data_IF_728475371586
#
_entry.id   IF_728475371586
#
_cell.length_a   1.000
_cell.length_b   1.000
_cell.length_c   1.000
_cell.angle_alpha   90.00
_cell.angle_beta   90.00
_cell.angle_gamma   90.00
#
_symmetry.space_group_name_H-M   'P 1'
#
loop_
_entity.id
_entity.type
_entity.pdbx_description
1 polymer ?
#
# COMPACT_ATOMS: atom_id res chain seq x y z
N UNK A 1 -21.40 12.00 -20.47
CA UNK A 1 -20.74 12.19 -18.54
C UNK A 1 -19.96 11.00 -17.87
N UNK A 2 -18.61 11.59 -18.23
CA UNK A 2 -17.65 10.84 -17.95
C UNK A 2 -16.56 11.04 -16.74
N UNK A 3 -17.28 10.93 -15.84
CA UNK A 3 -16.11 10.83 -14.62
C UNK A 3 -14.85 9.68 -14.50
N UNK A 4 -13.73 10.40 -14.85
CA UNK A 4 -12.93 9.53 -14.59
C UNK A 4 -12.40 9.08 -13.54
N UNK A 5 -11.32 7.88 -13.16
CA UNK A 5 -10.72 7.64 -12.35
C UNK A 5 -9.63 8.58 -11.79
N UNK A 6 -10.40 8.98 -10.25
CA UNK A 6 -9.38 9.64 -9.75
C UNK A 6 -8.38 8.81 -8.42
N UNK A 7 -7.29 8.66 -8.73
CA UNK A 7 -6.24 8.08 -7.95
C UNK A 7 -6.43 9.01 -6.32
N UNK A 8 -6.91 8.38 -5.37
CA UNK A 8 -6.63 9.20 -3.72
C UNK A 8 -5.95 8.45 -2.92
N UNK A 9 -5.43 7.42 -2.99
CA UNK A 9 -4.39 7.25 -2.63
C UNK A 9 -3.57 5.94 -3.24
N UNK A 10 -1.91 6.43 -3.20
CA UNK A 10 -0.48 6.31 -3.55
C UNK A 10 -0.23 5.63 -2.60
N UNK A 11 0.54 4.17 -2.72
CA UNK A 11 1.66 3.78 -1.14
C UNK A 11 2.57 2.96 -1.90
N UNK A 12 3.78 3.34 -1.68
CA UNK A 12 5.11 2.76 -2.02
C UNK A 12 5.18 0.93 -1.36
N UNK A 13 5.42 0.05 -1.94
CA UNK A 13 5.65 -1.06 -1.21
C UNK A 13 7.79 -1.11 -1.59
N UNK A 14 8.22 -1.77 -0.58
CA UNK A 14 9.56 -1.75 -0.39
C UNK A 14 10.10 -2.84 0.59
N UNK A 15 10.86 -3.74 -0.18
CA UNK A 15 11.43 -4.79 0.17
C UNK A 15 12.32 -4.65 1.73
N UNK A 16 13.12 -4.06 1.45
CA UNK A 16 13.67 -3.34 3.03
C UNK A 16 13.59 -1.84 3.07
N UNK A 17 13.99 -1.62 4.45
CA UNK A 17 14.27 0.30 4.70
C UNK A 17 15.53 0.63 4.07
N UNK A 18 15.53 1.69 2.96
CA UNK A 18 15.94 2.21 2.18
C UNK A 18 16.30 1.42 1.04
N UNK A 19 15.91 0.76 0.37
CA UNK A 19 15.79 0.22 -0.66
C UNK A 19 14.64 1.17 -1.80
N UNK A 20 14.56 0.90 -3.11
CA UNK A 20 13.95 1.46 -3.85
C UNK A 20 12.66 0.60 -3.95
N UNK A 21 11.59 1.52 -3.96
CA UNK A 21 10.33 0.74 -4.20
C UNK A 21 10.33 -0.65 -5.33
N UNK A 22 9.72 -1.87 -4.96
CA UNK A 22 9.64 -2.63 -6.19
C UNK A 22 7.78 -2.59 -6.39
N UNK A 23 6.79 -2.19 -5.75
CA UNK A 23 5.98 -1.83 -6.38
C UNK A 23 4.78 -1.19 -5.44
N UNK A 24 3.87 -0.34 -5.96
CA UNK A 24 2.80 0.29 -5.51
C UNK A 24 1.48 0.07 -5.69
N UNK A 25 0.91 -0.09 -4.23
CA UNK A 25 -0.17 0.54 -3.95
C UNK A 25 -1.36 1.78 -4.35
N UNK A 26 -2.18 1.54 -5.26
CA UNK A 26 -3.48 2.37 -5.98
C UNK A 26 -5.08 2.33 -5.35
N UNK A 27 -5.32 3.24 -4.41
CA UNK A 27 -6.57 3.03 -4.60
C UNK A 27 -7.12 4.51 -5.21
N UNK A 28 -8.47 3.88 -6.20
CA UNK A 28 -9.02 5.35 -6.88
C UNK A 28 -10.50 4.92 -6.86
N UNK A 29 -11.01 6.46 -6.74
CA UNK A 29 -12.63 6.53 -7.31
C UNK A 29 -13.03 6.81 -8.12
N UNK A 30 -14.33 6.78 -8.73
CA UNK A 30 -14.92 7.86 -9.99
C UNK A 30 -15.42 8.70 -9.32
N UNK A 31 -14.84 10.07 -9.41
CA UNK A 31 -15.15 11.13 -9.21
C UNK A 31 -14.48 11.91 -9.55
N UNK A 32 -14.82 12.96 -10.27
CA UNK A 32 -14.05 14.26 -10.26
C UNK A 32 -13.58 15.30 -9.17
N UNK A 33 -12.19 15.21 -9.49
CA UNK A 33 -11.12 15.82 -8.59
C UNK A 33 -9.88 15.65 -8.99
N UNK A 34 -8.97 16.45 -8.48
CA UNK A 34 -6.68 15.62 -8.76
C UNK A 34 -6.76 16.09 -7.52
N UNK A 35 -5.67 14.72 -7.33
CA UNK A 35 -5.06 14.97 -6.11
C UNK A 35 -5.15 13.79 -5.20
N UNK A 36 -4.12 12.70 -5.08
CA UNK A 36 -3.82 11.62 -3.70
C UNK A 36 -2.98 11.85 -2.70
N UNK A 37 -3.59 11.23 -1.50
CA UNK A 37 -2.44 11.25 -0.80
C UNK A 37 -1.34 9.96 -0.69
N UNK A 38 0.03 10.55 -0.44
CA UNK A 38 1.14 9.51 -0.42
C UNK A 38 0.78 8.98 1.11
N UNK A 39 0.93 7.75 0.77
CA UNK A 39 1.19 7.30 2.57
C UNK A 39 2.50 6.83 2.84
N UNK A 40 3.08 6.39 3.87
CA UNK A 40 4.13 5.74 3.97
C UNK A 40 4.10 4.70 3.32
N UNK A 41 5.85 4.16 3.51
CA UNK A 41 6.25 3.18 2.24
C UNK A 41 5.41 1.59 3.29
N UNK A 42 5.01 0.86 2.67
CA UNK A 42 4.89 -0.37 3.32
C UNK A 42 6.25 -1.66 3.32
N UNK A 43 6.77 -1.24 4.43
CA UNK A 43 8.15 -2.21 4.59
C UNK A 43 7.95 -3.49 4.43
N UNK A 44 8.54 -4.38 3.68
CA UNK A 44 7.59 -5.46 3.85
C UNK A 44 8.64 -6.63 4.54
N UNK A 45 10.07 -6.27 4.50
CA UNK A 45 10.77 -7.40 5.76
C UNK A 45 11.62 -6.52 6.88
N UNK A 46 12.37 -6.85 7.79
CA UNK A 46 12.94 -6.74 8.75
C UNK A 46 14.31 -7.37 8.03
N UNK A 47 15.43 -6.73 8.87
CA UNK A 47 16.92 -6.95 8.69
C UNK A 47 17.09 -8.30 8.77
N UNK A 48 16.37 -8.66 9.63
CA UNK A 48 16.60 -10.36 9.97
C UNK A 48 15.52 -11.23 8.88
N UNK A 49 15.19 -10.60 8.14
CA UNK A 49 14.24 -11.58 7.24
C UNK A 49 13.14 -11.57 7.58
N UNK A 50 12.50 -11.65 8.88
CA UNK A 50 10.75 -11.94 9.05
C UNK A 50 9.94 -10.64 8.48
N UNK A 51 8.92 -10.86 8.47
CA UNK A 51 8.28 -9.78 7.76
C UNK A 51 7.51 -8.43 9.08
N UNK A 52 7.36 -7.55 9.24
CA UNK A 52 7.45 -6.54 9.63
C UNK A 52 5.89 -6.44 10.21
N UNK A 53 5.75 -6.17 11.73
CA UNK A 53 4.59 -6.21 11.95
C UNK A 53 3.02 -5.62 11.36
N UNK A 54 3.16 -4.49 10.73
CA UNK A 54 2.49 -3.57 9.55
C UNK A 54 2.26 -4.71 8.58
N UNK A 55 2.80 -5.72 8.07
CA UNK A 55 2.54 -6.55 6.96
C UNK A 55 2.23 -7.76 7.78
N UNK A 56 2.47 -8.01 8.76
CA UNK A 56 2.23 -9.47 9.49
C UNK A 56 0.32 -9.01 10.01
N UNK A 57 0.12 -7.72 10.83
CA UNK A 57 -1.42 -7.57 10.60
C UNK A 57 -2.22 -7.83 9.73
N UNK A 58 -1.76 -7.77 8.25
CA UNK A 58 -2.64 -8.11 6.96
C UNK A 58 -2.62 -9.33 6.83
N UNK A 59 -2.23 -9.85 7.62
CA UNK A 59 -2.12 -11.70 7.35
C UNK A 59 -2.78 -12.06 8.15
N UNK A 60 -2.80 -11.41 8.95
CA UNK A 60 -3.57 -12.30 10.14
C UNK A 60 -5.26 -11.87 10.47
N UNK A 61 -5.26 -10.14 10.00
CA UNK A 61 -7.05 -10.06 9.17
C UNK A 61 -7.30 -11.36 8.44
N UNK A 62 -6.38 -11.58 7.24
CA UNK A 62 -7.42 -12.39 5.88
C UNK A 62 -7.29 -14.24 6.67
N UNK A 63 -6.59 -14.36 7.62
CA UNK A 63 -6.74 -15.58 8.46
C UNK A 63 -8.36 -16.28 9.35
N UNK A 64 -8.57 -14.61 9.64
CA UNK A 64 -10.01 -14.82 10.58
C UNK A 64 -11.70 -15.12 10.06
N UNK A 65 -11.33 -15.22 8.63
CA UNK A 65 -12.45 -15.81 7.85
C UNK A 65 -12.90 -17.02 8.19
N UNK A 66 -13.61 -18.02 8.79
CA UNK A 66 -13.99 -18.48 9.29
C UNK A 66 -15.95 -18.56 10.01
#
# INVERSE_FOLDING_TARGET
>A
NEQGLTVTLLRAITPHAGDKPSAFLLAAKKQPGAGFLWQRDLIVRREDGTYTDELRAYYQETESYD
#
